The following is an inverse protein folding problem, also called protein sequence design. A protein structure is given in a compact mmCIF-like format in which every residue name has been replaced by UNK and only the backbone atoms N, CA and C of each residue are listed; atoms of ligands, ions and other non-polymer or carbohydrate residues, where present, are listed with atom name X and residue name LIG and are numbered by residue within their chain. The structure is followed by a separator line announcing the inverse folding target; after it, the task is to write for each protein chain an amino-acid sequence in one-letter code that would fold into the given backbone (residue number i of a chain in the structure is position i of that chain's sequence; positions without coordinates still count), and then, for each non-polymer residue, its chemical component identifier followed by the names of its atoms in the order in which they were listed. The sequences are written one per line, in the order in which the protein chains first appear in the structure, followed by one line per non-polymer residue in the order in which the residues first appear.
data_IF_096128243015
#
_entry.id   IF_096128243015
#
_cell.length_a   1.000
_cell.length_b   1.000
_cell.length_c   1.000
_cell.angle_alpha   90.00
_cell.angle_beta   90.00
_cell.angle_gamma   90.00
#
_symmetry.space_group_name_H-M   'P 1'
#
loop_
_entity.id
_entity.type
_entity.pdbx_description
1 polymer ?
#
# COMPACT_ATOMS: atom_id res chain seq x y z
N UNK A 1 -18.49 2.98 -10.86
CA UNK A 1 -17.49 3.77 -10.26
C UNK A 1 -17.21 3.15 -8.92
N UNK A 2 -17.41 2.47 -7.92
CA UNK A 2 -17.48 1.40 -6.97
C UNK A 2 -16.60 0.11 -7.24
N UNK A 3 -16.41 -0.45 -8.37
CA UNK A 3 -15.79 -1.57 -9.26
C UNK A 3 -14.05 -1.29 -9.46
N UNK A 4 -14.17 -0.15 -10.06
CA UNK A 4 -12.78 0.36 -10.53
C UNK A 4 -12.33 1.24 -9.58
N UNK A 5 -12.20 1.85 -8.07
CA UNK A 5 -11.95 2.42 -6.96
C UNK A 5 -11.59 1.10 -6.25
N UNK A 6 -12.10 0.00 -5.99
CA UNK A 6 -11.34 -1.18 -5.46
C UNK A 6 -10.59 -2.15 -6.82
N UNK A 7 -10.94 -2.17 -7.71
CA UNK A 7 -9.95 -2.85 -8.41
C UNK A 7 -8.32 -1.75 -8.99
N UNK A 8 -8.60 -1.04 -9.23
CA UNK A 8 -7.07 0.26 -9.02
C UNK A 8 -6.86 0.27 -8.07
N UNK A 9 -7.36 0.50 -6.59
CA UNK A 9 -6.32 -0.12 -5.64
C UNK A 9 -5.78 -0.84 -5.66
N UNK A 10 -5.27 -2.45 -6.03
CA UNK A 10 -4.81 -3.33 -6.25
C UNK A 10 -3.36 -2.51 -6.80
N UNK A 11 -3.33 -1.39 -7.65
CA UNK A 11 -2.05 -0.68 -8.53
C UNK A 11 -1.36 -0.60 -7.27
N UNK A 12 -2.25 0.40 -6.30
CA UNK A 12 -1.49 1.45 -4.87
C UNK A 12 -1.00 -0.09 -4.20
N UNK A 13 -1.73 -1.01 -3.61
CA UNK A 13 -1.38 -1.95 -2.39
C UNK A 13 -0.56 -3.01 -2.81
N UNK A 14 -0.97 -3.69 -4.29
CA UNK A 14 -0.10 -4.81 -4.49
C UNK A 14 1.07 -4.35 -5.40
N UNK A 15 0.64 -2.86 -5.68
CA UNK A 15 1.44 -2.44 -7.06
C UNK A 15 2.30 -1.77 -6.78
N UNK A 16 2.24 -0.33 -6.56
CA UNK A 16 3.63 0.64 -6.31
C UNK A 16 4.46 0.35 -4.68
N UNK A 17 3.07 0.16 -3.75
CA UNK A 17 3.24 0.01 -2.57
C UNK A 17 4.20 -1.34 -2.54
N UNK A 18 3.58 -2.39 -2.13
CA UNK A 18 4.36 -4.09 -1.93
C UNK A 18 5.56 -4.45 -3.23
N UNK A 19 5.40 -4.07 -3.86
CA UNK A 19 6.28 -4.87 -5.46
C UNK A 19 7.24 -3.83 -5.49
N UNK A 20 6.83 -2.41 -5.87
CA UNK A 20 7.97 -1.72 -6.74
C UNK A 20 8.55 -0.54 -5.20
N UNK A 21 7.53 -0.07 -4.22
CA UNK A 21 8.39 0.39 -3.17
C UNK A 21 9.34 -0.51 -2.22
N UNK A 22 8.77 -1.41 -1.86
CA UNK A 22 8.86 -2.23 -0.79
C UNK A 22 9.88 -3.97 -1.45
N UNK A 23 9.64 -4.02 -2.66
CA UNK A 23 10.51 -5.65 -3.01
C UNK A 23 10.23 -6.51 -2.11
N UNK A 24 8.60 -6.44 -1.85
CA UNK A 24 8.27 -7.49 -1.07
C UNK A 24 7.64 -9.00 -1.86
N UNK A 25 7.79 -9.04 -3.05
CA UNK A 25 7.70 -10.43 -3.72
C UNK A 25 8.28 -9.59 -4.99
N UNK A 26 8.43 -10.23 -5.98
CA UNK A 26 8.52 -10.10 -7.63
C UNK A 26 7.79 -10.46 -8.84
N UNK A 27 7.48 -10.12 -9.20
CA UNK A 27 6.05 -10.35 -10.46
C UNK A 27 6.92 -10.10 -12.07
N UNK A 28 6.07 -11.19 -12.62
CA UNK A 28 6.24 -11.43 -14.75
C UNK A 28 5.84 -9.91 -15.03
N UNK A 29 6.24 -9.55 -15.83
CA UNK A 29 5.90 -8.82 -17.17
C UNK A 29 4.63 -8.67 -16.99
N UNK A 30 3.66 -9.73 -17.32
CA UNK A 30 2.39 -9.31 -17.41
C UNK A 30 1.39 -8.67 -16.02
N UNK A 31 1.76 -9.22 -14.93
CA UNK A 31 1.57 -8.77 -13.72
C UNK A 31 1.86 -7.11 -13.81
N UNK A 32 3.33 -7.07 -13.82
CA UNK A 32 3.64 -5.72 -13.72
C UNK A 32 2.83 -4.57 -14.85
N UNK A 33 2.39 -5.38 -15.42
CA UNK A 33 2.28 -4.23 -16.91
C UNK A 33 0.34 -3.96 -15.89
N UNK A 34 0.08 -4.86 -15.57
CA UNK A 34 -1.58 -4.94 -15.04
C UNK A 34 -1.14 -3.88 -14.24
N UNK A 35 -0.52 -3.97 -12.94
CA UNK A 35 -0.73 -3.10 -12.00
C UNK A 35 -0.02 -1.35 -12.16
N UNK A 36 0.57 -1.85 -13.50
CA UNK A 36 0.85 -0.04 -13.63
C UNK A 36 -0.14 0.02 -14.12
N UNK A 37 -1.14 -0.71 -14.79
CA UNK A 37 -2.04 0.52 -15.26
C UNK A 37 -3.08 0.42 -14.56
N UNK A 38 -3.48 -0.75 -13.34
CA UNK A 38 -4.31 -0.66 -12.45
C UNK A 38 -4.02 1.08 -11.66
N UNK A 39 -2.08 0.96 -10.95
CA UNK A 39 -2.12 2.28 -10.61
C UNK A 39 -2.75 3.86 -11.26
N UNK A 40 -2.17 3.32 -12.91
CA UNK A 40 -2.35 4.43 -13.37
C UNK A 40 -4.00 5.54 -13.50
N UNK A 41 -4.79 4.07 -12.91
CA UNK A 41 -6.30 4.24 -13.25
C UNK A 41 -6.38 5.64 -12.15
N UNK A 42 -5.70 5.23 -10.75
CA UNK A 42 -5.91 5.92 -9.18
C UNK A 42 -5.62 7.48 -9.38
N UNK A 43 -4.93 7.89 -10.47
CA UNK A 43 -4.14 9.02 -10.90
C UNK A 43 -3.16 9.43 -9.74
N UNK A 44 -2.24 8.62 -9.15
CA UNK A 44 -1.12 9.41 -8.01
C UNK A 44 -0.35 9.39 -8.56
N UNK A 45 0.31 10.28 -9.67
CA UNK A 45 1.39 10.21 -10.28
C UNK A 45 2.16 8.81 -10.78
N UNK A 46 3.16 8.85 -11.55
CA UNK A 46 4.09 7.76 -11.97
C UNK A 46 4.52 6.89 -11.11
N UNK A 47 4.56 5.52 -10.94
CA UNK A 47 5.16 4.29 -10.35
C UNK A 47 6.39 4.84 -9.90
N UNK A 48 7.44 5.53 -10.14
CA UNK A 48 8.58 5.99 -10.06
C UNK A 48 8.63 7.29 -8.51
N UNK A 49 7.65 7.80 -8.94
CA UNK A 49 7.86 9.10 -8.61
C UNK A 49 7.06 8.91 -7.23
N UNK A 50 6.00 7.47 -7.18
CA UNK A 50 5.14 7.53 -5.72
C UNK A 50 6.14 6.82 -4.97
N UNK A 51 6.87 5.60 -5.45
CA UNK A 51 7.67 5.13 -5.14
C UNK A 51 8.86 5.52 -4.41
N UNK A 52 9.14 6.48 -4.89
CA UNK A 52 10.24 7.68 -4.17
C UNK A 52 10.05 8.38 -2.84
N UNK A 53 8.80 9.03 -3.13
CA UNK A 53 8.17 9.53 -1.80
C UNK A 53 8.17 8.51 -1.15
N UNK A 54 7.45 7.00 -1.36
CA UNK A 54 7.04 6.19 0.25
C UNK A 54 8.36 5.61 0.54
N UNK A 55 9.52 5.21 -0.31
CA UNK A 55 10.69 4.91 0.39
C UNK A 55 11.61 6.34 1.21
N UNK A 56 11.08 7.20 0.78
CA UNK A 56 11.69 8.46 1.75
C UNK A 56 11.04 8.48 3.00
N UNK A 57 9.72 8.71 2.77
CA UNK A 57 8.67 8.28 3.73
C UNK A 57 9.08 6.96 5.19
N UNK A 58 9.39 5.99 4.83
CA UNK A 58 9.97 4.93 5.61
C UNK A 58 10.70 5.13 6.29
N UNK A 59 11.91 5.82 5.56
CA UNK A 59 13.22 5.62 5.84
C UNK A 59 12.95 6.74 7.16
N UNK A 60 12.66 7.67 6.77
CA UNK A 60 12.90 9.11 7.67
C UNK A 60 11.49 9.70 8.25
N UNK A 61 10.41 8.51 8.11
CA UNK A 61 9.11 8.77 9.19
C UNK A 61 9.38 9.54 10.20
N UNK A 62 8.43 10.25 10.46
CA UNK A 62 8.38 11.36 12.10
C UNK A 62 9.91 12.47 11.91
N UNK A 63 10.16 13.01 10.65
CA UNK A 63 10.89 13.84 10.88
C UNK A 63 10.74 14.86 9.68
N UNK A 64 11.76 15.75 9.75
CA UNK A 64 10.87 16.42 8.77
C UNK A 64 11.24 16.41 7.07
N UNK A 65 12.63 15.20 6.97
CA UNK A 65 12.45 14.79 5.88
C UNK A 65 10.71 13.68 5.05
N UNK A 66 10.25 13.57 6.23
CA UNK A 66 9.06 12.81 5.98
C UNK A 66 8.48 13.64 4.72
N UNK A 67 8.02 13.67 3.61
CA UNK A 67 6.90 14.05 2.51
C UNK A 67 5.58 14.47 3.27
N UNK A 68 5.28 13.66 3.73
CA UNK A 68 3.55 13.54 4.76
C UNK A 68 3.84 13.51 6.17
N UNK A 69 4.97 13.92 6.90
CA UNK A 69 5.07 14.23 8.43
C UNK A 69 3.88 14.40 9.16
N UNK A 70 3.60 13.18 9.83
CA UNK A 70 2.44 13.39 10.53
C UNK A 70 2.50 14.25 12.12
N UNK A 71 3.65 14.63 12.38
CA UNK A 71 4.09 15.42 13.58
C UNK A 71 3.18 17.03 12.97
N UNK A 72 3.14 17.37 11.71
CA UNK A 72 2.95 18.47 11.37
C UNK A 72 1.18 18.58 11.49
N UNK A 73 0.68 17.55 12.14
CA UNK A 73 -1.06 17.50 12.25
C UNK A 73 -1.88 16.63 11.02
N UNK A 74 -2.84 16.37 11.37
CA UNK A 74 -3.73 15.60 10.73
C UNK A 74 -3.74 16.24 8.99
N UNK A 75 -3.81 17.19 8.67
CA UNK A 75 -4.62 17.91 7.49
C UNK A 75 -3.31 18.07 7.02
N UNK A 76 -1.94 18.14 7.50
CA UNK A 76 -0.86 18.27 6.56
C UNK A 76 -0.65 17.38 6.11
N UNK A 77 -0.52 15.67 6.92
CA UNK A 77 -0.62 14.69 6.49
C UNK A 77 -1.20 13.98 5.52
N UNK A 78 -2.65 14.47 5.73
CA UNK A 78 -4.12 13.65 4.75
C UNK A 78 -3.64 14.61 3.52
N UNK A 79 -3.68 16.06 3.32
CA UNK A 79 -3.84 16.60 2.14
C UNK A 79 -2.82 17.95 2.15
N UNK A 80 -2.51 18.51 3.34
CA UNK A 80 -2.18 19.89 3.04
C UNK A 80 -0.74 19.36 2.30
N UNK A 81 0.42 18.51 2.73
CA UNK A 81 1.40 18.62 2.14
C UNK A 81 1.40 18.27 0.66
N UNK A 82 0.84 18.30 -0.65
CA UNK A 82 0.64 18.48 -1.28
C UNK A 82 0.72 20.29 -1.93
N UNK A 83 -0.01 20.93 -1.36
CA UNK A 83 -0.67 22.76 -1.34
C UNK A 83 0.50 22.51 -0.74
N UNK A 84 1.77 22.31 -0.48
CA UNK A 84 3.10 23.16 0.22
C UNK A 84 4.17 22.88 -0.52
N UNK A 85 5.48 23.80 -0.49
CA UNK A 85 6.47 23.51 -0.81
C UNK A 85 7.37 22.62 -0.06
N UNK A 86 7.89 21.53 -0.42
CA UNK A 86 8.47 20.23 0.11
C UNK A 86 9.32 20.91 1.47
N UNK A 87 9.83 20.31 2.34
CA UNK A 87 10.69 20.78 3.18
C UNK A 87 12.13 20.90 2.40
N UNK A 88 13.20 21.25 2.67
CA UNK A 88 14.30 21.00 2.17
C UNK A 88 15.27 19.84 2.06
N UNK A 89 14.55 19.32 3.62
CA UNK A 89 15.43 17.34 4.01
C UNK A 89 14.73 17.10 3.34
N UNK A 90 13.08 17.01 2.81
CA UNK A 90 12.16 16.12 1.77
C UNK A 90 13.65 15.80 0.18
N UNK A 91 13.84 17.01 -0.01
CA UNK A 91 14.12 17.65 -1.49
C UNK A 91 15.77 16.88 -1.27
N UNK A 92 16.24 16.89 -0.39
CA UNK A 92 17.44 16.25 0.03
C UNK A 92 18.06 15.03 -0.01
N UNK A 93 16.88 14.10 0.68
CA UNK A 93 16.77 12.78 1.28
C UNK A 93 15.74 12.01 -0.20
N UNK A 94 15.02 12.79 -1.03
CA UNK A 94 14.95 12.15 -2.46
C UNK A 94 15.92 11.84 -3.39
N UNK A 95 16.99 12.74 -3.46
CA UNK A 95 18.15 12.44 -3.88
C UNK A 95 19.20 11.10 -3.49
N UNK A 96 18.77 10.62 -2.42
CA UNK A 96 19.85 9.96 -1.57
C UNK A 96 18.93 8.54 -1.78
N UNK A 97 17.89 8.59 -1.69
CA UNK A 97 17.40 7.15 -1.98
C UNK A 97 17.75 6.37 -3.22
N UNK A 98 18.00 5.37 -3.14
CA UNK A 98 18.44 4.22 -4.18
C UNK A 98 17.19 4.10 -4.96
N UNK A 99 17.17 4.54 -6.41
CA UNK A 99 15.97 3.88 -6.98
C UNK A 99 16.16 3.12 -8.53
N UNK A 100 18.12 2.66 -7.95
CA UNK A 100 18.19 1.75 -9.69
C UNK A 100 17.40 0.49 -10.13
N UNK A 101 16.48 0.00 -8.95
CA UNK A 101 16.26 -1.11 -9.23
C UNK A 101 14.70 -0.66 -10.38
N UNK A 102 14.01 0.93 -10.11
CA UNK A 102 12.55 1.19 -10.92
C UNK A 102 13.40 1.54 -12.12
N UNK A 103 14.86 1.79 -12.21
CA UNK A 103 15.33 2.89 -13.27
C UNK A 103 15.58 1.62 -14.53
N UNK A 104 15.67 0.52 -13.70
CA UNK A 104 16.01 -1.37 -14.78
C UNK A 104 14.89 -1.66 -15.34
N UNK A 105 13.79 -0.86 -14.26
CA UNK A 105 12.27 -1.77 -15.17
C UNK A 105 11.86 -0.67 -16.07
N UNK A 106 11.83 -1.65 -17.22
CA UNK A 106 11.13 -0.74 -18.60
C UNK A 106 10.03 -0.37 -18.37
N UNK A 107 8.98 -1.30 -17.43
CA UNK A 107 7.48 -1.08 -17.50
C UNK A 107 7.39 0.34 -16.49
N UNK A 108 8.24 0.49 -15.36
CA UNK A 108 7.65 1.41 -14.54
C UNK A 108 8.22 2.84 -15.46
N UNK A 109 9.26 3.01 -16.41
CA UNK A 109 9.93 3.76 -16.71
C UNK A 109 9.48 4.14 -17.91
N UNK A 110 8.53 3.45 -18.83
CA UNK A 110 7.18 3.44 -19.83
C UNK A 110 6.04 4.36 -19.19
N UNK A 111 5.66 3.53 -18.03
CA UNK A 111 4.57 4.63 -17.93
C UNK A 111 5.10 5.65 -17.14
N UNK A 112 6.52 6.17 -16.58
CA UNK A 112 6.50 7.24 -16.17
C UNK A 112 6.97 8.53 -17.09
N UNK A 113 7.31 7.84 -18.78
CA UNK A 113 7.67 8.71 -19.55
C UNK A 113 5.57 8.76 -20.48
N UNK A 114 5.03 8.33 -20.26
CA UNK A 114 3.40 8.39 -20.78
C UNK A 114 2.63 8.40 -19.59
N UNK A 115 3.16 9.20 -18.52
CA UNK A 115 1.67 9.11 -17.42
C UNK A 115 0.95 10.23 -18.20
N UNK A 116 1.18 11.02 -18.70
CA UNK A 116 0.15 12.14 -19.32
C UNK A 116 -0.97 11.66 -19.80
N UNK A 117 -0.06 11.50 -20.92
CA UNK A 117 -1.12 11.05 -22.16
C UNK A 117 -1.86 9.24 -21.02
N UNK A 118 -1.70 8.83 -20.64
CA UNK A 118 -1.83 7.36 -19.76
C UNK A 118 -3.06 7.90 -18.59
N UNK A 119 -2.18 9.20 -18.00
CA UNK A 119 -3.67 9.55 -16.83
C UNK A 119 -4.33 10.06 -17.70
N UNK A 120 -4.43 11.22 -18.80
CA UNK A 120 -5.78 11.61 -19.77
C UNK A 120 -6.58 10.22 -20.09
N UNK A 121 -6.50 9.48 -20.77
CA UNK A 121 -6.77 8.44 -21.30
C UNK A 121 -7.34 7.23 -20.14
N UNK A 122 -6.68 6.64 -19.16
CA UNK A 122 -7.15 6.24 -18.48
C UNK A 122 -7.95 6.41 -16.53
N UNK A 123 -7.15 7.40 -16.64
CA UNK A 123 -7.80 8.38 -14.86
C UNK A 123 -9.46 9.17 -15.86
N UNK A 124 -9.12 9.57 -17.22
CA UNK A 124 -10.33 10.78 -17.11
C UNK A 124 -10.93 9.76 -18.27
N UNK A 125 -10.56 9.54 -19.92
CA UNK A 125 -11.45 9.88 -21.09
C UNK A 125 -11.75 7.98 -21.00
N UNK A 126 -11.00 7.28 -20.21
CA UNK A 126 -12.47 5.95 -20.47
C UNK A 126 -13.69 5.99 -19.51
N UNK A 127 -13.08 6.32 -17.97
CA UNK A 127 -14.12 6.74 -17.15
C UNK A 127 -15.28 7.25 -17.57
N UNK A 128 -15.06 8.65 -18.30
CA UNK A 128 -16.43 9.22 -18.90
C UNK A 128 -16.30 9.03 -19.96
N UNK A 129 -15.75 8.10 -20.82
CA UNK A 129 -16.31 7.71 -22.57
C UNK A 129 -17.01 6.99 -22.22
N UNK A 130 -16.90 5.52 -21.58
CA UNK A 130 -17.36 4.32 -21.39
C UNK A 130 -19.00 4.68 -20.62
N UNK A 131 -19.14 5.25 -19.75
CA UNK A 131 -20.35 5.63 -19.10
C UNK A 131 -21.29 6.54 -20.22
N UNK A 132 -20.71 7.26 -21.02
CA UNK A 132 -21.12 8.25 -22.05
C UNK A 132 -21.89 7.29 -22.97
N UNK A 133 -21.40 6.53 -23.74
CA UNK A 133 -21.45 6.34 -24.87
C UNK A 133 -22.20 4.65 -24.60
N UNK A 134 -22.05 3.78 -23.73
CA UNK A 134 -22.76 2.43 -23.74
C UNK A 134 -23.95 1.89 -22.99
N UNK A 135 -23.83 3.37 -22.11
CA UNK A 135 -25.00 3.65 -20.99
C UNK A 135 -26.06 4.47 -21.02
N UNK A 136 -25.75 5.37 -22.37
CA UNK A 136 -26.11 6.62 -22.15
C UNK A 136 -26.41 7.61 -21.57
N UNK A 137 -25.22 7.01 -20.45
CA UNK A 137 -25.07 8.64 -19.46
C UNK A 137 -24.85 10.16 -19.70
N UNK A 138 -25.17 11.01 -19.38
CA UNK A 138 -24.91 12.22 -19.62
C UNK A 138 -23.56 12.66 -19.51
N UNK A 139 -22.74 13.45 -20.48
CA UNK A 139 -21.20 13.85 -20.53
C UNK A 139 -21.14 14.38 -19.20
N UNK A 140 -22.00 15.39 -18.25
CA UNK A 140 -21.79 15.97 -17.57
C UNK A 140 -21.89 15.28 -16.35
N UNK A 141 -22.51 13.99 -16.26
CA UNK A 141 -22.76 13.27 -14.81
C UNK A 141 -21.46 12.47 -14.88
N UNK A 142 -21.12 12.02 -16.06
CA UNK A 142 -20.15 10.84 -16.28
C UNK A 142 -18.75 11.64 -15.85
N UNK A 143 -18.63 13.06 -16.11
CA UNK A 143 -17.32 13.90 -15.99
C UNK A 143 -16.93 14.20 -14.09
N UNK A 144 -18.64 14.47 -13.41
CA UNK A 144 -18.16 15.01 -12.13
C UNK A 144 -18.00 13.45 -11.33
N UNK A 145 -19.00 12.71 -11.77
CA UNK A 145 -19.01 11.21 -10.87
C UNK A 145 -18.37 10.51 -11.24
N UNK A 146 -17.83 9.86 -12.54
CA UNK A 146 -16.89 9.04 -12.93
C UNK A 146 -16.09 9.22 -12.56
N UNK A 147 -15.14 10.59 -12.96
CA UNK A 147 -13.93 10.95 -13.18
C UNK A 147 -13.63 12.02 -11.64
N UNK A 148 -13.98 13.16 -11.56
CA UNK A 148 -13.99 13.89 -10.36
C UNK A 148 -14.39 13.00 -8.70
N UNK A 149 -15.77 12.86 -8.47
CA UNK A 149 -15.93 12.30 -7.42
C UNK A 149 -15.45 10.92 -6.83
N UNK A 150 -14.83 9.96 -8.48
CA UNK A 150 -13.88 8.74 -8.13
C UNK A 150 -13.01 9.01 -7.66
N UNK A 151 -12.32 10.14 -8.38
CA UNK A 151 -10.83 10.46 -7.99
C UNK A 151 -10.56 11.04 -6.87
N UNK A 152 -11.22 12.04 -6.19
CA UNK A 152 -11.26 12.55 -4.75
C UNK A 152 -11.19 10.75 -3.91
N UNK A 153 -12.03 10.32 -4.21
CA UNK A 153 -12.70 9.06 -3.25
C UNK A 153 -11.15 8.33 -2.97
N UNK A 154 -10.87 7.94 -4.31
CA UNK A 154 -9.45 7.49 -4.08
C UNK A 154 -8.01 7.77 -3.71
N UNK A 155 -8.25 9.39 -3.69
CA UNK A 155 -6.91 9.99 -3.28
C UNK A 155 -7.47 10.23 -1.23
N UNK A 156 -8.43 10.25 -1.22
CA UNK A 156 -9.11 10.37 0.39
C UNK A 156 -8.70 8.84 0.62
N UNK A 157 -9.15 7.52 1.11
CA UNK A 157 -8.66 6.34 1.03
C UNK A 157 -7.08 6.58 0.92
N UNK A 158 -6.84 6.62 -0.15
CA UNK A 158 -4.73 6.48 -0.24
C UNK A 158 -4.37 7.87 1.50
N UNK A 159 -4.72 8.58 1.36
CA UNK A 159 -4.47 9.87 2.43
C UNK A 159 -4.78 9.37 3.89
N UNK A 160 -5.99 8.91 3.83
CA UNK A 160 -6.16 7.92 5.52
C UNK A 160 -4.99 7.26 5.60
N UNK A 161 -4.51 6.76 5.23
CA UNK A 161 -3.38 5.72 5.34
C UNK A 161 -1.87 6.37 5.22
N UNK A 162 -1.87 7.65 5.13
CA UNK A 162 -0.42 8.27 5.67
C UNK A 162 -1.37 9.74 6.99
N UNK A 163 -2.54 9.87 6.72
CA UNK A 163 -2.95 10.20 8.38
C UNK A 163 -3.82 9.65 9.48
N UNK A 164 -5.10 8.72 9.15
CA UNK A 164 -5.41 8.35 10.14
C UNK A 164 -4.87 7.17 10.80
N UNK A 165 -4.20 5.94 9.47
CA UNK A 165 -2.91 5.32 10.34
C UNK A 165 -1.86 5.59 10.74
N UNK A 166 -1.84 6.94 11.08
CA UNK A 166 -0.78 7.39 12.09
C UNK A 166 -1.29 8.18 12.94
N UNK A 167 -2.15 8.29 13.42
CA UNK A 167 -2.85 9.19 14.74
C UNK A 167 -4.00 8.13 15.18
N UNK A 168 -5.01 7.59 14.85
CA UNK A 168 -5.80 6.69 15.63
C UNK A 168 -5.86 4.87 15.45
N UNK A 169 -5.43 4.29 16.60
CA UNK A 169 -5.20 2.85 16.47
C UNK A 169 -4.43 2.33 17.11
N UNK A 170 -4.34 0.99 17.20
CA UNK A 170 -3.64 0.14 18.48
C UNK A 170 -2.48 0.20 17.61
N UNK A 171 -1.26 -0.21 18.55
CA UNK A 171 0.25 -0.35 18.01
C UNK A 171 0.60 -1.30 19.07
N UNK A 172 0.42 -2.65 18.32
CA UNK A 172 1.00 -4.11 19.08
C UNK A 172 2.14 -4.55 18.60
N UNK A 173 2.70 -4.23 17.94
CA UNK A 173 4.14 -4.60 17.64
C UNK A 173 5.75 -3.15 17.79
N UNK A 174 5.23 -2.10 17.52
CA UNK A 174 6.02 -1.11 18.46
C UNK A 174 5.26 0.44 18.03
N UNK A 175 5.23 0.45 19.73
CA UNK A 175 4.72 1.63 20.17
C UNK A 175 5.29 2.91 20.06
N UNK A 176 6.65 2.89 19.82
CA UNK A 176 7.31 4.11 20.12
C UNK A 176 7.22 4.87 18.48
N UNK A 177 6.53 4.13 17.33
CA UNK A 177 6.45 4.98 16.12
C UNK A 177 5.03 5.50 16.06
N UNK A 178 4.64 6.08 15.36
CA UNK A 178 3.46 6.64 14.96
C UNK A 178 2.21 5.66 14.10
N UNK A 179 3.13 5.12 13.45
CA UNK A 179 1.88 4.22 12.41
C UNK A 179 1.07 3.27 13.55
N UNK A 180 -0.33 3.31 13.21
CA UNK A 180 -1.17 2.44 13.88
C UNK A 180 -2.01 1.49 13.36
N UNK A 181 -2.69 0.02 13.91
CA UNK A 181 -3.56 -0.53 12.99
C UNK A 181 -4.96 0.11 13.34
N UNK A 182 -5.65 0.04 12.44
CA UNK A 182 -6.62 0.39 12.02
C UNK A 182 -7.49 -0.39 10.89
N UNK A 183 -8.88 -1.19 11.21
CA UNK A 183 -9.63 -1.80 10.41
C UNK A 183 -10.63 -0.91 9.43
N UNK A 184 -10.81 0.32 10.12
CA UNK A 184 -11.83 0.79 9.15
C UNK A 184 -10.69 1.52 8.03
N UNK A 185 -9.64 1.84 8.08
CA UNK A 185 -8.60 1.84 6.86
C UNK A 185 -8.55 0.71 6.20
N UNK A 186 -8.24 -0.78 6.65
CA UNK A 186 -7.78 -1.83 5.98
C UNK A 186 -8.84 -1.94 5.46
N UNK A 187 -10.35 -1.78 5.36
CA UNK A 187 -11.33 -2.03 4.63
C UNK A 187 -11.44 -1.40 3.17
N UNK A 188 -11.38 0.06 3.60
CA UNK A 188 -11.20 1.09 2.65
C UNK A 188 -10.00 0.76 1.73
N UNK A 189 -8.80 0.78 2.23
CA UNK A 189 -7.70 0.63 1.80
C UNK A 189 -6.70 -0.60 1.40
N UNK A 190 -7.57 -1.81 0.97
CA UNK A 190 -7.58 -3.21 0.94
C UNK A 190 -6.33 -4.02 1.54
N UNK A 191 -6.24 -4.21 2.91
CA UNK A 191 -5.09 -4.16 3.70
C UNK A 191 -4.60 -3.43 3.98
N UNK A 192 -4.41 -2.03 3.88
CA UNK A 192 -3.32 -1.03 4.04
C UNK A 192 -3.79 -0.35 5.39
N UNK A 193 -4.12 -0.96 6.39
CA UNK A 193 -4.84 -0.45 7.45
C UNK A 193 -3.63 -0.84 8.72
N UNK A 194 -3.15 -2.39 8.72
CA UNK A 194 -2.30 -2.64 9.41
C UNK A 194 -1.28 -2.04 9.34
N UNK A 195 -0.81 -0.65 9.46
CA UNK A 195 0.52 -0.17 9.65
C UNK A 195 1.21 0.38 10.19
N UNK A 196 1.02 -0.30 11.59
CA UNK A 196 1.89 -0.02 12.72
C UNK A 196 2.93 -2.06 12.43
N UNK A 197 2.23 -3.01 11.66
CA UNK A 197 3.13 -3.87 11.52
C UNK A 197 3.72 -3.52 10.28
N UNK A 198 2.81 -2.85 9.19
CA UNK A 198 3.73 -2.65 7.99
C UNK A 198 5.13 -1.71 8.34
N UNK A 199 5.11 -0.97 9.09
CA UNK A 199 6.41 0.43 9.41
C UNK A 199 7.21 -0.85 9.99
N UNK A 200 6.81 -1.52 11.04
CA UNK A 200 8.18 -2.36 11.26
C UNK A 200 8.74 -3.48 10.58
N UNK A 201 7.61 -4.23 9.77
CA UNK A 201 8.22 -5.16 9.13
C UNK A 201 8.08 -4.65 7.38
N UNK A 202 8.74 -3.94 6.86
CA UNK A 202 8.58 -3.37 5.54
C UNK A 202 8.29 -4.03 4.53
N UNK A 203 9.06 -5.25 4.56
CA UNK A 203 9.42 -6.34 3.41
C UNK A 203 8.54 -7.38 3.56
N UNK A 204 7.49 -7.78 4.28
CA UNK A 204 6.47 -8.25 4.09
C UNK A 204 5.25 -8.15 2.92
N UNK A 205 5.18 -9.38 2.55
CA UNK A 205 4.60 -9.19 1.48
C UNK A 205 2.78 -8.51 1.85
N UNK A 206 2.49 -9.54 2.65
CA UNK A 206 1.61 -9.94 3.57
C UNK A 206 1.15 -8.13 3.70
N UNK A 207 1.96 -7.32 4.90
CA UNK A 207 1.85 -6.28 4.73
C UNK A 207 0.76 -6.15 6.30
N UNK A 208 0.49 -7.35 6.99
CA UNK A 208 -0.36 -7.68 8.45
C UNK A 208 -0.10 -8.74 8.82
N UNK A 209 0.03 -9.32 9.91
CA UNK A 209 -0.34 -10.44 10.54
C UNK A 209 -1.75 -11.17 10.65
N UNK A 210 -2.39 -10.37 11.02
CA UNK A 210 -4.24 -10.66 10.95
C UNK A 210 -4.73 -10.72 9.77
N UNK A 211 -6.22 -11.57 9.40
CA UNK A 211 -7.18 -10.84 8.88
C UNK A 211 -7.40 -11.69 7.27
N UNK A 212 -6.87 -13.28 7.40
CA UNK A 212 -7.33 -14.17 6.51
C UNK A 212 -8.05 -13.58 5.31
N UNK A 213 -7.09 -12.77 4.49
CA UNK A 213 -7.98 -12.13 3.74
C UNK A 213 -8.93 -11.30 3.58
N UNK A 214 -9.89 -11.52 4.51
CA UNK A 214 -11.53 -10.89 4.73
C UNK A 214 -11.07 -9.32 4.80
N UNK A 215 -10.00 -8.73 5.87
CA UNK A 215 -9.43 -7.29 5.59
C UNK A 215 -8.27 -7.21 5.23
N UNK A 216 -7.99 -8.03 4.22
CA UNK A 216 -6.19 -7.83 3.22
C UNK A 216 -6.14 -8.58 2.30
N UNK A 217 -7.35 -7.78 1.27
CA UNK A 217 -7.45 -8.50 0.03
C UNK A 217 -6.62 -8.42 -1.13
N UNK A 218 -5.30 -7.44 -0.80
CA UNK A 218 -4.55 -7.36 -1.67
C UNK A 218 -3.65 -8.23 -1.47
N UNK A 219 -3.47 -8.73 0.12
CA UNK A 219 -2.71 -10.51 -0.43
C UNK A 219 -3.10 -11.46 -0.99
N UNK A 220 -4.65 -11.70 -0.75
CA UNK A 220 -5.57 -12.92 -1.42
C UNK A 220 -5.31 -12.37 -2.72
N UNK A 221 -5.03 -10.89 -3.62
CA UNK A 221 -4.87 -10.71 -5.05
C UNK A 221 -3.58 -11.54 -5.61
N UNK A 222 -2.64 -11.13 -4.74
CA UNK A 222 -1.16 -11.73 -4.51
C UNK A 222 -0.50 -13.62 -4.73
N UNK A 223 -1.76 -13.62 -3.52
CA UNK A 223 -1.46 -15.15 -3.89
C UNK A 223 -2.29 -15.82 -4.59
N UNK A 224 -3.63 -15.09 -5.53
CA UNK A 224 -3.76 -15.61 -6.78
C UNK A 224 -3.00 -15.90 -7.98
N UNK A 225 -2.42 -14.46 -7.95
CA UNK A 225 -1.16 -14.43 -9.01
C UNK A 225 -0.12 -15.12 -8.69
N UNK A 226 0.32 -16.00 -7.82
CA UNK A 226 1.53 -16.84 -6.93
C UNK A 226 0.78 -17.89 -7.58
N UNK A 227 -0.30 -18.66 -7.53
CA UNK A 227 -0.82 -19.66 -7.61
C UNK A 227 -1.05 -19.77 -9.25
N UNK A 228 -1.23 -18.87 -10.39
CA UNK A 228 -0.54 -19.02 -10.98
C UNK A 228 0.85 -18.77 -11.95
N UNK A 229 1.69 -18.86 -11.29
CA UNK A 229 3.13 -18.20 -11.11
C UNK A 229 3.39 -16.96 -12.04
N UNK A 230 2.65 -15.74 -11.59
CA UNK A 230 2.88 -14.50 -12.27
C UNK A 230 3.30 -13.76 -10.81
N UNK A 231 3.05 -13.93 -9.29
CA UNK A 231 3.97 -13.49 -8.53
C UNK A 231 4.64 -14.74 -7.77
N UNK A 232 6.27 -14.05 -7.42
CA UNK A 232 6.98 -15.39 -7.18
C UNK A 232 7.59 -14.46 -5.72
N UNK A 233 8.54 -15.59 -5.05
CA UNK A 233 9.38 -14.67 -3.90
C UNK A 233 8.86 -14.07 -2.97
N UNK A 234 7.88 -14.52 -2.51
CA UNK A 234 6.87 -13.58 -1.73
C UNK A 234 7.15 -13.65 -0.20
N UNK A 235 8.19 -12.23 0.11
CA UNK A 235 8.94 -12.98 1.67
C UNK A 235 7.80 -12.66 2.91
N UNK A 236 7.44 -13.27 3.86
CA UNK A 236 7.02 -13.06 4.89
C UNK A 236 7.86 -12.74 6.03
N UNK A 237 7.17 -12.30 7.12
CA UNK A 237 8.15 -12.60 8.47
C UNK A 237 7.47 -13.76 9.26
N UNK A 238 8.88 -14.55 9.93
CA UNK A 238 8.07 -15.80 10.73
C UNK A 238 7.35 -15.26 11.93
N UNK A 239 6.16 -16.00 12.29
CA UNK A 239 5.42 -15.56 13.86
C UNK A 239 6.44 -15.46 15.02
N UNK A 240 7.60 -15.93 15.27
CA UNK A 240 8.61 -15.90 16.11
C UNK A 240 9.19 -14.61 15.99
N UNK A 241 9.39 -13.96 15.00
CA UNK A 241 10.20 -13.10 14.63
C UNK A 241 9.29 -11.53 15.42
N UNK A 242 7.87 -12.12 14.32
CA UNK A 242 6.47 -11.05 14.85
C UNK A 242 6.21 -10.89 16.74
N UNK A 243 6.24 -12.29 17.23
CA UNK A 243 5.56 -12.20 18.50
C UNK A 243 6.97 -11.55 19.33
N UNK A 244 8.51 -11.47 18.88
CA UNK A 244 9.68 -11.29 19.86
C UNK A 244 9.70 -9.84 19.54
N UNK A 245 9.14 -9.13 18.90
CA UNK A 245 8.99 -7.56 18.19
C UNK A 245 7.76 -7.39 18.98
N UNK A 246 6.87 -7.48 19.47
CA UNK A 246 5.37 -7.91 20.13
C UNK A 246 5.66 -7.17 21.85
N UNK A 247 6.55 -8.32 21.76
CA UNK A 247 6.57 -8.71 23.43
C UNK A 247 7.46 -7.52 23.68
N UNK A 248 8.57 -6.84 23.08
CA UNK A 248 9.37 -6.20 23.33
C UNK A 248 9.00 -4.79 23.11
N UNK A 249 8.43 -4.25 22.31
CA UNK A 249 8.49 -3.16 22.08
C UNK A 249 7.11 -2.86 21.65
N UNK A 250 5.90 -3.55 21.66
CA UNK A 250 4.36 -3.59 21.45
C UNK A 250 3.66 -2.77 22.88
N UNK A 251 2.50 -2.02 22.87
CA UNK A 251 1.64 -1.64 23.67
C UNK A 251 0.77 -2.36 24.43
N UNK A 252 0.77 -3.98 24.50
CA UNK A 252 -0.08 -4.53 24.94
C UNK A 252 -0.91 -4.99 23.97
N UNK A 253 -1.85 -4.85 23.28
CA UNK A 253 -2.59 -4.90 22.03
C UNK A 253 -2.20 -5.88 21.23
N UNK A 254 -1.44 -6.36 20.99
CA UNK A 254 -0.97 -7.93 20.45
C UNK A 254 -2.20 -9.28 21.08
N UNK A 255 -2.78 -9.41 20.10
CA UNK A 255 -4.16 -10.11 20.42
C UNK A 255 -3.78 -12.21 20.16
N UNK A 256 -2.51 -12.21 20.20
CA UNK A 256 -1.92 -13.62 20.03
C UNK A 256 -0.81 -14.02 20.61
N UNK A 257 -1.72 -14.80 21.64
CA UNK A 257 -0.74 -15.58 23.17
C UNK A 257 -0.16 -16.92 22.31
N UNK A 258 1.06 -16.47 21.69
CA UNK A 258 1.94 -17.95 22.09
C UNK A 258 1.99 -18.06 23.03
N UNK A 259 2.05 -19.50 23.29
CA UNK A 259 2.12 -20.12 24.70
C UNK A 259 0.58 -19.91 25.35
N UNK A 260 -0.65 -19.71 24.54
CA UNK A 260 -1.74 -20.19 25.45
C UNK A 260 -1.95 -21.31 25.42
N UNK A 261 -2.88 -21.88 26.59
CA UNK A 261 -3.34 -23.30 26.66
C UNK A 261 -4.18 -23.51 25.33
N UNK A 262 -5.12 -22.82 25.15
CA UNK A 262 -6.31 -22.85 24.01
C UNK A 262 -5.39 -22.88 22.57
N UNK A 263 -4.70 -23.21 22.04
CA UNK A 263 -4.17 -22.52 20.79
C UNK A 263 -5.00 -24.25 20.02
N UNK A 264 -5.84 -23.43 18.73
CA UNK A 264 -5.85 -24.73 18.30
C UNK A 264 -4.45 -25.66 18.04
N UNK A 265 -4.86 -27.45 17.53
CA UNK A 265 -3.88 -27.80 17.33
C UNK A 265 -3.67 -27.62 15.33
N UNK A 266 -4.41 -27.72 14.97
CA UNK A 266 -3.77 -27.24 13.19
C UNK A 266 -3.05 -26.01 13.53
N UNK A 267 -3.64 -25.15 14.21
CA UNK A 267 -2.04 -23.87 14.77
C UNK A 267 -0.63 -24.34 14.81
N UNK A 268 -0.54 -24.83 15.75
CA UNK A 268 0.38 -25.48 16.41
C UNK A 268 1.11 -26.35 15.34
N UNK A 269 0.55 -26.80 14.32
CA UNK A 269 0.61 -27.94 13.15
C UNK A 269 1.40 -26.67 11.94
N UNK A 270 0.66 -25.84 11.94
CA UNK A 270 1.27 -25.06 10.62
C UNK A 270 2.40 -23.70 11.48
N UNK A 271 2.20 -23.74 13.10
CA UNK A 271 4.00 -23.58 13.40
C UNK A 271 5.02 -23.95 13.62
N UNK A 272 4.92 -25.42 13.35
CA UNK A 272 5.64 -26.71 13.37
C UNK A 272 6.14 -26.66 12.06
N UNK A 273 5.17 -26.86 10.94
CA UNK A 273 5.00 -27.31 10.34
C UNK A 273 6.43 -26.08 9.27
N UNK A 274 5.66 -24.48 9.49
CA UNK A 274 6.66 -23.62 9.10
C UNK A 274 8.37 -23.22 9.91
N UNK A 275 8.43 -23.99 11.26
CA UNK A 275 9.62 -24.12 11.85
C UNK A 275 10.34 -25.28 11.20
N UNK A 276 10.02 -25.85 10.70
CA UNK A 276 10.84 -27.51 10.24
C UNK A 276 10.85 -26.50 8.68
N UNK A 277 10.48 -26.00 7.77
CA UNK A 277 11.38 -25.17 6.43
C UNK A 277 11.79 -24.05 6.31
N UNK A 278 12.69 -24.04 7.13
CA UNK A 278 14.32 -23.35 6.93
C UNK A 278 14.91 -24.20 6.41
N UNK A 279 14.99 -24.29 5.29
CA UNK A 279 16.53 -24.87 4.36
C UNK A 279 16.43 -24.35 3.32
#
# INVERSE_FOLDING_TARGET
MFVTIYTSGFGITAGVHRLWSHKAYKAKWPLRLLLAFLFTITGQKDVYTWALDHRVHHKYSETDADPHDVRRGFFFAHVGWLFTTPHPDVVAKRKAVDMSDLEADSIVMWQKRLYIPLFALLTIGLPVGIPWYFWSESLWISFWVNFNFRFCINLNIAFCVNSVAHIWGQKPYDKNISPVENIAVSIAALGEGYHNYHHVFPWDYKTGELGDYSFNMSTAFIDAFARIGWAYDLKYVSPNMIYRRAHRCGDGSHVWGYGDIDISKEDLVELDMMNNHEL
#
